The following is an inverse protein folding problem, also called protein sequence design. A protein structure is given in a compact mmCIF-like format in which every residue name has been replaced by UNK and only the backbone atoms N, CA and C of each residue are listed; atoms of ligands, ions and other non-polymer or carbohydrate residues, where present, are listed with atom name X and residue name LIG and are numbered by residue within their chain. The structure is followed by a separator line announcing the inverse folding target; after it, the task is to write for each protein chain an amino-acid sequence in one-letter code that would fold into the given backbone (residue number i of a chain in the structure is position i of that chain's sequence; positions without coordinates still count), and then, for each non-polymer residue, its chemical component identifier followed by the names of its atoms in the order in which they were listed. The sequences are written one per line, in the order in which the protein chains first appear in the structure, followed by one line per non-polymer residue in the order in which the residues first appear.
data_IF_617489307467
#
_entry.id   IF_617489307467
#
_cell.length_a   1.000
_cell.length_b   1.000
_cell.length_c   1.000
_cell.angle_alpha   90.00
_cell.angle_beta   90.00
_cell.angle_gamma   90.00
#
_symmetry.space_group_name_H-M   'P 1'
#
loop_
_entity.id
_entity.type
_entity.pdbx_description
1 polymer ?
#
# COMPACT_ATOMS: atom_id res chain seq x y z
N UNK A 1 -19.69 15.29 -13.05
CA UNK A 1 -18.83 14.00 -13.35
C UNK A 1 -18.61 14.07 -11.77
N UNK A 2 -18.63 13.00 -10.87
CA UNK A 2 -17.78 12.91 -9.94
C UNK A 2 -16.56 12.36 -10.31
N UNK A 3 -15.69 13.09 -9.69
CA UNK A 3 -14.31 12.73 -9.84
C UNK A 3 -13.89 11.48 -10.04
N UNK A 4 -13.73 10.59 -10.62
CA UNK A 4 -13.10 9.26 -10.52
C UNK A 4 -11.56 9.44 -9.58
N UNK A 5 -11.08 10.25 -9.59
CA UNK A 5 -9.71 10.40 -8.85
C UNK A 5 -10.31 11.06 -7.10
N UNK A 6 -11.51 11.50 -6.94
CA UNK A 6 -12.16 11.42 -5.78
C UNK A 6 -12.12 9.89 -4.92
N UNK A 7 -12.55 8.93 -6.42
CA UNK A 7 -13.10 7.95 -5.54
C UNK A 7 -11.97 7.12 -5.05
N UNK A 8 -10.47 7.04 -5.76
CA UNK A 8 -9.57 6.29 -5.60
C UNK A 8 -8.69 6.75 -4.52
N UNK A 9 -8.85 8.02 -4.17
CA UNK A 9 -8.06 8.52 -3.14
C UNK A 9 -9.20 7.92 -1.76
N UNK A 10 -10.06 8.17 -1.55
CA UNK A 10 -11.06 7.64 -0.17
C UNK A 10 -10.76 6.21 -0.31
N UNK A 11 -11.12 5.33 -1.07
CA UNK A 11 -10.73 3.72 -1.46
C UNK A 11 -8.79 3.54 -0.63
N UNK A 12 -8.21 4.21 -0.83
CA UNK A 12 -6.60 4.62 -0.39
C UNK A 12 -6.88 4.63 1.12
N UNK A 13 -7.24 5.54 1.56
CA UNK A 13 -7.73 5.73 2.54
C UNK A 13 -8.30 5.18 3.84
N UNK A 14 -9.36 4.40 2.99
CA UNK A 14 -9.94 3.29 3.93
C UNK A 14 -8.47 1.71 3.92
N UNK A 15 -7.62 1.50 2.71
CA UNK A 15 -6.96 1.02 2.93
C UNK A 15 -6.30 0.97 3.94
N UNK A 16 -5.62 2.08 4.04
CA UNK A 16 -4.47 2.56 5.03
C UNK A 16 -5.35 2.32 6.25
N UNK A 17 -6.29 2.70 6.97
CA UNK A 17 -6.92 2.51 8.00
C UNK A 17 -7.02 0.96 8.70
N UNK A 18 -7.39 0.21 7.52
CA UNK A 18 -7.60 -0.94 7.79
C UNK A 18 -6.39 -2.29 7.67
N UNK A 19 -4.85 -1.88 7.18
CA UNK A 19 -3.51 -2.00 7.18
C UNK A 19 -2.86 -1.64 8.22
N UNK A 20 -3.36 -0.99 8.57
CA UNK A 20 -2.08 -0.19 9.87
C UNK A 20 -2.06 -0.36 10.70
N UNK A 21 -3.23 -0.96 11.79
CA UNK A 21 -3.12 -1.97 13.06
C UNK A 21 -2.42 -3.19 12.63
N UNK A 22 -2.56 -4.07 11.46
CA UNK A 22 -1.94 -5.06 11.07
C UNK A 22 -0.28 -4.83 11.33
N UNK A 23 0.18 -3.94 10.23
CA UNK A 23 1.28 -3.43 9.91
C UNK A 23 2.45 -3.06 11.53
N UNK A 24 1.16 -2.44 11.93
CA UNK A 24 1.78 -1.93 13.48
C UNK A 24 2.06 -3.37 14.76
N UNK A 25 1.41 -4.29 14.52
CA UNK A 25 1.14 -5.79 15.46
C UNK A 25 1.94 -6.32 14.89
N UNK A 26 2.75 -6.71 13.76
CA UNK A 26 3.88 -7.29 12.88
C UNK A 26 5.12 -6.59 12.87
N UNK A 27 5.15 -5.00 13.22
CA UNK A 27 6.25 -3.91 13.47
C UNK A 27 6.61 -4.12 12.03
N UNK A 28 5.93 -4.21 10.94
CA UNK A 28 6.03 -3.84 9.18
C UNK A 28 7.01 -2.73 8.82
N UNK A 29 7.97 -2.73 8.23
CA UNK A 29 9.13 -1.82 7.60
C UNK A 29 7.92 -0.46 6.88
N UNK A 30 7.20 -1.03 6.12
CA UNK A 30 6.41 -0.42 4.59
C UNK A 30 5.60 -1.70 3.94
N UNK A 31 4.54 -1.11 3.91
CA UNK A 31 2.92 -1.87 3.10
C UNK A 31 2.76 -0.73 1.58
N UNK A 32 2.97 -1.30 0.44
CA UNK A 32 2.07 -0.79 -0.85
C UNK A 32 1.06 -1.91 -1.33
N UNK A 33 0.23 -0.84 -1.98
CA UNK A 33 -0.99 -1.77 -2.93
C UNK A 33 0.06 -1.51 -4.40
N UNK A 34 -0.15 -2.07 -5.63
CA UNK A 34 -0.02 -2.62 -6.80
C UNK A 34 -0.94 -2.85 -7.36
N UNK A 35 -0.82 -2.69 -9.01
CA UNK A 35 -1.75 -3.34 -10.08
C UNK A 35 -3.26 -3.18 -10.01
N UNK A 36 -3.79 -3.84 -10.41
CA UNK A 36 -5.22 -3.31 -11.51
C UNK A 36 -6.07 -2.83 -10.71
N UNK A 37 -5.90 -2.59 -9.25
CA UNK A 37 -6.93 -1.30 -8.50
C UNK A 37 -6.14 -0.18 -8.43
N UNK A 38 -5.13 -0.01 -8.80
CA UNK A 38 -4.86 1.65 -9.06
C UNK A 38 -4.80 1.72 -10.99
N UNK A 39 -4.94 0.99 -11.91
CA UNK A 39 -4.91 1.50 -12.91
C UNK A 39 -6.35 1.83 -13.44
N UNK A 40 -7.32 0.58 -12.47
CA UNK A 40 -9.01 1.10 -13.43
C UNK A 40 -9.12 1.67 -12.24
N UNK A 41 -9.14 2.27 -11.10
CA UNK A 41 -9.79 3.07 -10.11
C UNK A 41 -11.14 2.82 -9.88
N UNK A 42 -11.37 1.38 -9.73
CA UNK A 42 -12.42 0.60 -9.67
C UNK A 42 -12.83 -0.28 -8.40
N UNK A 43 -13.52 -0.31 -7.33
CA UNK A 43 -13.33 -1.78 -6.34
C UNK A 43 -14.57 -2.09 -7.07
N UNK A 44 -14.23 -3.25 -8.30
CA UNK A 44 -15.33 -4.51 -7.77
C UNK A 44 -15.37 -5.48 -6.89
N UNK A 45 -16.03 -5.97 -6.02
CA UNK A 45 -16.07 -7.13 -5.98
C UNK A 45 -15.37 -8.51 -6.59
N UNK A 46 -14.96 -8.66 -6.20
CA UNK A 46 -13.75 -9.76 -6.81
C UNK A 46 -12.81 -9.88 -7.82
N UNK A 47 -12.60 -8.41 -7.00
CA UNK A 47 -11.38 -7.77 -7.74
C UNK A 47 -9.48 -7.86 -6.68
N UNK A 48 -9.02 -8.69 -7.06
CA UNK A 48 -7.64 -9.02 -6.86
C UNK A 48 -6.85 -7.58 -5.84
N UNK A 49 -6.84 -7.22 -4.63
CA UNK A 49 -5.86 -6.68 -4.17
C UNK A 49 -4.47 -7.02 -4.07
N UNK A 50 -3.64 -6.65 -4.86
CA UNK A 50 -1.93 -6.80 -4.32
C UNK A 50 -1.54 -5.90 -4.12
N UNK A 51 -1.05 -6.34 -2.82
CA UNK A 51 0.10 -5.99 -2.07
C UNK A 51 1.28 -6.34 -1.80
N UNK A 52 2.67 -5.34 -1.50
CA UNK A 52 3.82 -5.55 -1.30
C UNK A 52 4.43 -5.38 0.19
N UNK A 53 4.88 -6.28 0.93
CA UNK A 53 5.82 -5.63 2.17
C UNK A 53 6.72 -5.76 2.68
N UNK A 54 7.42 -5.34 3.14
CA UNK A 54 8.75 -4.39 3.79
C UNK A 54 8.94 -4.80 5.24
N UNK A 55 10.01 -5.79 5.72
CA UNK A 55 10.24 -6.44 7.02
C UNK A 55 11.61 -6.07 7.32
N UNK A 56 11.62 -6.28 8.52
CA UNK A 56 13.45 -5.74 8.62
C UNK A 56 13.96 -6.52 9.96
N UNK A 57 14.75 -6.67 10.29
CA UNK A 57 15.28 -7.48 12.01
C UNK A 57 14.26 -7.22 12.94
N UNK A 58 13.75 -6.05 12.99
CA UNK A 58 13.11 -5.67 14.17
C UNK A 58 11.53 -6.35 13.87
N UNK A 59 10.68 -6.82 12.50
CA UNK A 59 9.70 -7.36 12.19
C UNK A 59 9.46 -8.24 13.20
N UNK A 60 8.62 -8.54 13.79
CA UNK A 60 8.17 -9.55 14.26
C UNK A 60 7.72 -10.69 13.74
N UNK A 61 8.40 -11.25 12.48
CA UNK A 61 8.15 -12.02 11.65
C UNK A 61 8.80 -13.44 11.75
N UNK A 62 8.04 -14.44 11.81
CA UNK A 62 8.97 -16.25 11.87
C UNK A 62 7.93 -16.52 11.38
N UNK A 63 8.46 -17.81 10.39
CA UNK A 63 7.79 -18.80 9.83
C UNK A 63 5.88 -18.70 9.91
N UNK A 64 5.62 -18.74 11.13
CA UNK A 64 4.15 -18.87 11.84
C UNK A 64 3.60 -17.96 11.59
N UNK A 65 4.34 -16.78 11.89
CA UNK A 65 3.66 -15.79 11.62
C UNK A 65 3.52 -14.65 10.23
N UNK A 66 4.51 -15.49 9.19
CA UNK A 66 3.91 -14.80 7.72
C UNK A 66 2.32 -15.91 7.01
N UNK A 67 2.30 -16.76 7.61
CA UNK A 67 0.38 -17.15 7.59
C UNK A 67 0.00 -16.53 8.18
N UNK A 68 -0.08 -16.03 9.45
CA UNK A 68 -1.15 -15.17 10.20
C UNK A 68 -0.94 -13.59 9.51
N UNK A 69 -0.15 -13.47 9.15
CA UNK A 69 -0.28 -11.97 8.60
C UNK A 69 -0.89 -11.99 7.56
N UNK A 70 -1.02 -12.82 6.28
CA UNK A 70 -1.67 -12.74 5.18
C UNK A 70 -3.15 -13.61 5.40
N UNK A 71 -3.53 -14.12 6.16
CA UNK A 71 -5.06 -14.53 6.68
C UNK A 71 -5.17 -13.23 7.23
N UNK A 72 -4.79 -12.13 8.43
CA UNK A 72 -5.04 -11.06 8.75
C UNK A 72 -5.18 -9.67 7.75
N UNK A 73 -4.34 -10.08 6.47
CA UNK A 73 -4.47 -9.11 5.50
C UNK A 73 -5.74 -9.35 5.08
N UNK A 74 -5.87 -10.64 4.45
CA UNK A 74 -6.97 -11.21 3.56
C UNK A 74 -8.18 -10.97 4.63
N UNK A 75 -8.93 -11.00 5.46
CA UNK A 75 -9.48 -10.34 6.56
C UNK A 75 -9.87 -8.38 6.77
N UNK A 76 -8.61 -8.47 6.44
CA UNK A 76 -8.99 -6.51 6.28
C UNK A 76 -9.54 -6.18 5.19
N UNK A 77 -9.87 -7.12 4.41
CA UNK A 77 -10.14 -6.97 2.92
C UNK A 77 -11.31 -7.83 2.56
N UNK A 78 -12.44 -8.44 3.30
CA UNK A 78 -13.44 -9.55 3.15
C UNK A 78 -14.50 -9.30 1.43
N UNK A 79 -13.96 -8.23 0.94
CA UNK A 79 -14.91 -8.67 -0.27
C UNK A 79 -13.99 -8.55 -1.56
N UNK A 80 -12.36 -8.60 -1.22
CA UNK A 80 -11.98 -8.84 -2.50
C UNK A 80 -10.89 -9.96 -2.23
N UNK A 81 -10.37 -10.57 -3.06
CA UNK A 81 -9.35 -11.80 -2.95
C UNK A 81 -7.88 -11.08 -2.57
N UNK A 82 -7.14 -11.23 -1.71
CA UNK A 82 -5.91 -10.68 -1.56
C UNK A 82 -4.11 -11.53 -1.75
N UNK A 83 -3.91 -11.03 -2.60
CA UNK A 83 -2.43 -11.53 -3.13
C UNK A 83 -1.19 -10.28 -2.35
N UNK A 84 -0.66 -11.27 -1.68
CA UNK A 84 0.78 -10.45 -0.65
C UNK A 84 2.37 -10.96 -1.25
N UNK A 85 2.82 -10.60 -1.25
CA UNK A 85 4.31 -10.69 -1.68
C UNK A 85 5.47 -9.96 -0.65
N UNK A 86 6.37 -10.33 -0.30
CA UNK A 86 7.81 -9.75 0.37
C UNK A 86 8.15 -9.33 -0.95
N UNK A 87 8.79 -7.91 -0.78
CA UNK A 87 9.62 -7.01 -1.35
C UNK A 87 11.11 -7.57 -1.81
N UNK A 88 11.99 -8.40 -0.90
CA UNK A 88 12.81 -9.31 -1.30
C UNK A 88 12.13 -10.42 -2.45
N UNK A 89 11.11 -11.27 -2.32
CA UNK A 89 10.63 -11.94 -3.45
C UNK A 89 10.37 -11.58 -4.64
N UNK A 90 9.70 -10.50 -4.20
CA UNK A 90 8.90 -9.35 -5.54
C UNK A 90 10.32 -9.15 -6.18
N UNK A 91 11.68 -8.58 -5.74
CA UNK A 91 12.71 -7.95 -6.48
C UNK A 91 14.08 -9.17 -7.15
N UNK A 92 14.24 -10.18 -6.38
CA UNK A 92 15.00 -11.22 -6.24
C UNK A 92 14.44 -12.43 -6.87
N UNK A 93 13.14 -12.88 -7.31
CA UNK A 93 12.87 -13.84 -7.79
C UNK A 93 13.18 -14.23 -9.33
N UNK A 94 13.65 -15.32 -9.85
CA UNK A 94 13.70 -15.87 -10.94
C UNK A 94 11.78 -16.82 -11.41
N UNK A 95 10.84 -16.34 -10.43
CA UNK A 95 10.01 -16.71 -11.40
C UNK A 95 9.44 -15.83 -12.08
N UNK A 96 8.94 -16.03 -13.24
CA UNK A 96 8.52 -15.10 -14.54
C UNK A 96 7.03 -14.51 -13.82
N UNK A 97 5.94 -15.08 -12.65
CA UNK A 97 5.44 -14.28 -12.55
C UNK A 97 5.67 -12.91 -11.58
N UNK A 98 6.82 -13.32 -10.74
CA UNK A 98 6.99 -12.44 -9.75
C UNK A 98 8.03 -11.24 -10.58
N UNK A 99 8.51 -11.21 -11.53
CA UNK A 99 9.22 -10.31 -12.52
C UNK A 99 7.66 -9.53 -13.14
N UNK A 100 6.86 -10.66 -13.47
CA UNK A 100 5.61 -9.54 -13.87
C UNK A 100 5.09 -8.88 -12.83
N UNK A 101 4.98 -8.85 -12.14
CA UNK A 101 4.30 -8.22 -10.76
C UNK A 101 5.13 -7.16 -10.34
N UNK A 102 7.14 -7.27 -10.31
CA UNK A 102 7.89 -6.13 -9.75
C UNK A 102 7.76 -5.26 -11.43
N UNK A 103 7.72 -5.63 -12.61
CA UNK A 103 7.34 -4.71 -13.86
C UNK A 103 5.65 -4.14 -13.03
N UNK A 104 4.92 -4.54 -12.85
CA UNK A 104 3.98 -3.87 -12.59
C UNK A 104 4.04 -2.76 -11.20
N UNK A 105 4.47 -3.56 -10.30
CA UNK A 105 4.85 -2.79 -9.06
C UNK A 105 5.52 -1.50 -9.22
N UNK A 106 6.69 -1.38 -10.53
CA UNK A 106 7.40 -0.40 -11.07
C UNK A 106 6.84 0.30 -11.59
N UNK A 107 5.85 0.07 -12.59
CA UNK A 107 4.12 0.80 -13.05
C UNK A 107 3.45 1.77 -12.59
N UNK A 108 3.39 0.98 -11.36
CA UNK A 108 2.85 2.24 -10.01
C UNK A 108 2.63 1.16 -9.09
N UNK A 109 2.49 2.00 -7.93
CA UNK A 109 2.21 1.80 -6.70
C UNK A 109 1.96 2.79 -5.67
N UNK A 110 1.27 2.42 -4.70
CA UNK A 110 0.98 3.38 -3.63
C UNK A 110 1.49 3.14 -2.07
N UNK A 111 1.98 3.74 -1.47
CA UNK A 111 2.38 2.94 0.06
C UNK A 111 1.36 3.35 0.98
N UNK A 112 0.85 2.81 1.58
CA UNK A 112 -0.72 2.16 2.50
C UNK A 112 0.10 2.31 3.84
N UNK A 113 1.53 1.94 4.02
CA UNK A 113 2.00 2.18 5.29
C UNK A 113 3.40 2.36 5.93
N UNK A 114 4.10 3.34 6.21
CA UNK A 114 5.41 3.18 6.47
C UNK A 114 5.71 3.54 8.06
N UNK A 115 6.53 2.68 8.92
CA UNK A 115 6.58 2.82 10.48
C UNK A 115 7.00 3.83 10.99
N UNK A 116 8.37 4.76 9.67
CA UNK A 116 8.50 5.43 10.13
C UNK A 116 7.88 6.97 10.13
N UNK A 117 7.14 7.12 9.51
CA UNK A 117 5.99 8.30 9.17
C UNK A 117 4.86 7.78 9.51
N UNK A 118 3.98 7.10 9.69
CA UNK A 118 3.04 6.80 10.55
C UNK A 118 2.34 7.08 11.96
N UNK A 119 2.99 8.02 12.43
CA UNK A 119 2.86 8.08 13.38
C UNK A 119 3.30 9.41 13.62
N UNK A 120 3.88 9.78 12.41
CA UNK A 120 4.31 11.65 12.48
C UNK A 120 3.12 12.41 12.24
N UNK A 121 2.83 13.43 12.83
CA UNK A 121 1.92 14.35 12.24
C UNK A 121 2.69 15.14 11.05
N UNK A 122 1.72 14.97 10.04
CA UNK A 122 1.80 15.37 8.43
C UNK A 122 2.35 17.11 8.43
N UNK A 123 2.17 18.20 9.53
CA UNK A 123 2.42 19.53 9.51
C UNK A 123 4.22 18.85 9.74
N UNK A 124 4.70 17.42 10.07
CA UNK A 124 6.28 17.50 10.05
C UNK A 124 6.93 16.56 9.10
N UNK A 125 5.89 16.14 7.94
CA UNK A 125 7.04 15.59 6.73
C UNK A 125 6.94 16.50 5.93
N UNK A 126 8.00 16.83 5.27
CA UNK A 126 8.62 17.63 3.94
C UNK A 126 8.26 17.06 2.75
N UNK A 127 8.08 17.88 1.47
CA UNK A 127 7.73 17.09 0.58
C UNK A 127 8.15 15.56 -0.05
N UNK A 128 9.38 15.73 0.14
CA UNK A 128 10.02 14.43 -0.28
C UNK A 128 9.88 13.33 0.05
N UNK A 129 9.38 13.40 1.77
CA UNK A 129 8.61 12.39 2.23
C UNK A 129 7.04 12.50 1.67
N UNK A 130 6.31 13.29 1.63
CA UNK A 130 5.21 13.04 0.91
C UNK A 130 5.30 12.37 -0.56
N UNK A 131 6.55 12.78 -1.12
CA UNK A 131 6.39 12.25 -2.60
C UNK A 131 7.21 10.69 -2.95
N UNK A 132 7.81 10.39 -1.44
CA UNK A 132 8.30 8.60 -1.12
C UNK A 132 6.97 8.26 -0.82
N UNK A 133 6.17 8.04 -0.07
CA UNK A 133 4.73 8.04 -0.15
C UNK A 133 3.92 7.69 -1.18
N UNK A 134 3.59 8.66 -2.33
CA UNK A 134 3.50 8.43 -3.34
C UNK A 134 4.37 7.88 -4.49
N UNK A 135 4.62 6.80 -4.42
CA UNK A 135 5.49 6.03 -5.61
C UNK A 135 4.51 5.57 -6.84
N UNK A 136 3.73 6.65 -7.12
CA UNK A 136 2.66 6.80 -8.08
C UNK A 136 3.00 6.78 -9.22
N UNK A 137 3.16 6.48 -10.28
CA UNK A 137 2.74 6.19 -11.67
C UNK A 137 1.36 6.42 -11.88
N UNK A 138 0.31 6.56 -10.86
CA UNK A 138 -1.14 6.64 -11.18
C UNK A 138 -1.15 8.39 -11.90
N UNK A 139 -1.68 8.63 -12.80
CA UNK A 139 -2.15 10.08 -13.19
C UNK A 139 -2.91 10.63 -12.26
N UNK A 140 -2.51 10.90 -11.01
CA UNK A 140 -3.31 11.72 -9.83
C UNK A 140 -1.96 13.03 -10.02
N UNK A 141 -1.90 14.06 -11.21
CA UNK A 141 -1.72 15.15 -11.65
C UNK A 141 -0.36 15.54 -10.38
N UNK A 142 0.86 15.21 -10.31
CA UNK A 142 1.16 15.75 -9.65
C UNK A 142 1.23 17.34 -8.88
N UNK A 143 0.29 17.75 -9.94
CA UNK A 143 0.05 19.63 -9.44
C UNK A 143 -0.51 19.98 -8.48
N UNK A 144 -1.13 18.75 -7.51
CA UNK A 144 -2.06 19.06 -6.35
C UNK A 144 -1.52 18.65 -4.85
N UNK A 145 -0.25 19.13 -4.42
CA UNK A 145 0.12 18.96 -3.24
C UNK A 145 -0.73 18.72 -1.70
N UNK A 146 -1.90 19.58 -2.04
CA UNK A 146 -3.06 19.85 -0.79
C UNK A 146 -3.78 18.79 -0.87
N UNK A 147 -4.10 17.71 -1.56
CA UNK A 147 -4.97 16.72 -1.88
C UNK A 147 -3.82 15.51 -0.84
N UNK A 148 -2.20 15.42 -1.36
CA UNK A 148 -1.39 14.41 -0.44
C UNK A 148 -1.57 14.87 0.90
N UNK A 149 -1.47 16.16 1.15
CA UNK A 149 -1.64 16.47 2.87
C UNK A 149 -2.84 16.09 3.41
N UNK A 150 -3.95 16.46 2.87
CA UNK A 150 -5.11 15.86 3.24
C UNK A 150 -5.40 14.28 3.51
N UNK A 151 -4.74 13.80 2.32
CA UNK A 151 -4.56 11.93 2.52
C UNK A 151 -3.90 11.34 3.83
N UNK A 152 -2.66 12.36 4.24
CA UNK A 152 -2.34 11.95 5.86
C UNK A 152 -2.37 12.69 6.88
N UNK A 153 -3.39 13.94 6.77
CA UNK A 153 -4.02 14.39 7.82
C UNK A 153 -5.13 13.71 8.81
N UNK A 154 -5.93 12.64 7.99
CA UNK A 154 -6.87 12.36 8.93
C UNK A 154 -6.63 10.85 9.51
N UNK A 155 -5.20 10.52 9.75
CA UNK A 155 -4.89 9.44 9.95
C UNK A 155 -4.25 9.69 11.91
N UNK A 156 -4.68 11.28 12.39
CA UNK A 156 -4.61 11.59 13.91
C UNK A 156 -5.62 11.93 14.33
#
# INVERSE_FOLDING_TARGET
MIDKDYNIMNNLKLFRKRIAPIAEKYNLVKIFIYGDFLETNELFPNKTVSLVYVYDKQSNLGDFNFITLHEELEKAFPYYDVDCITYDVLTNSDLSVNQLNYKRFKRGSFLLYDRETYKKDSSLLNIAELSELTSIRVNLDNDNPDLLKEFFDEDH
#
